data_IF_732607126591
#
_entry.id   IF_732607126591
#
_cell.length_a   1.000
_cell.length_b   1.000
_cell.length_c   1.000
_cell.angle_alpha   90.00
_cell.angle_beta   90.00
_cell.angle_gamma   90.00
#
_symmetry.space_group_name_H-M   'P 1'
#
loop_
_entity.id
_entity.type
_entity.pdbx_description
1 polymer ?
#
# COMPACT_ATOMS: atom_id res chain seq x y z
N UNK A 1 8.65 4.45 14.91
CA UNK A 1 9.03 3.19 14.12
C UNK A 1 8.41 2.61 13.91
N UNK A 2 7.75 1.83 12.39
CA UNK A 2 6.49 1.74 12.45
C UNK A 2 7.00 -0.55 12.37
N UNK A 3 5.96 -1.24 12.56
CA UNK A 3 6.67 -2.61 12.33
C UNK A 3 6.97 -3.06 11.40
N UNK A 4 7.52 -3.60 11.15
CA UNK A 4 7.71 -4.16 9.33
C UNK A 4 6.63 -5.42 8.97
N UNK A 5 5.65 -5.74 9.68
CA UNK A 5 4.56 -6.18 9.55
C UNK A 5 3.21 -5.61 9.21
N UNK A 6 3.52 -4.04 9.52
CA UNK A 6 2.68 -2.89 8.47
C UNK A 6 3.74 -2.58 7.65
N UNK A 7 3.94 -2.58 7.00
CA UNK A 7 4.91 -2.35 5.81
C UNK A 7 5.01 -3.13 4.55
N UNK A 8 4.78 -2.27 3.24
CA UNK A 8 4.19 -2.66 2.11
C UNK A 8 4.96 -2.20 0.73
N UNK A 9 6.11 -3.06 0.02
CA UNK A 9 6.80 -2.60 -1.22
C UNK A 9 6.11 -2.30 -2.37
N UNK A 10 5.86 -1.06 -2.88
CA UNK A 10 5.62 -0.63 -3.83
C UNK A 10 6.52 -0.04 -4.83
N UNK A 11 6.06 -0.27 -6.26
CA UNK A 11 6.87 0.21 -7.77
C UNK A 11 5.93 1.36 -8.16
N UNK A 12 7.09 2.42 -8.95
CA UNK A 12 6.43 3.74 -9.61
C UNK A 12 6.53 3.03 -11.16
N UNK A 13 5.67 2.80 -12.06
CA UNK A 13 5.46 2.38 -13.51
C UNK A 13 5.17 3.23 -14.32
N UNK A 14 5.54 3.65 -15.04
CA UNK A 14 5.18 4.88 -16.04
C UNK A 14 4.29 5.74 -15.62
N UNK A 15 3.87 6.34 -14.38
CA UNK A 15 3.43 7.04 -13.61
C UNK A 15 1.77 6.37 -12.91
N UNK A 16 1.94 5.26 -12.50
CA UNK A 16 1.22 4.36 -11.94
C UNK A 16 1.97 3.86 -10.68
N UNK A 17 1.57 3.55 -9.40
CA UNK A 17 2.32 2.93 -8.35
C UNK A 17 1.23 1.43 -8.40
N UNK A 18 2.43 0.07 -8.24
CA UNK A 18 1.46 -1.18 -8.14
C UNK A 18 2.61 -1.59 -7.23
N UNK A 19 1.99 -2.74 -6.44
CA UNK A 19 2.70 -4.01 -5.70
C UNK A 19 2.80 -5.23 -6.77
N UNK A 20 4.25 -5.31 -6.55
CA UNK A 20 4.49 -6.90 -6.92
C UNK A 20 3.42 -8.19 -6.31
N UNK A 21 2.92 -7.89 -5.16
CA UNK A 21 2.28 -8.68 -4.93
C UNK A 21 0.97 -8.65 -3.78
N UNK A 22 0.02 -8.93 -3.88
CA UNK A 22 -1.23 -8.17 -2.80
C UNK A 22 -0.86 -8.79 -1.36
N UNK A 23 -0.87 -7.99 0.05
CA UNK A 23 -0.88 -8.45 1.12
C UNK A 23 -1.72 -9.48 1.52
N UNK A 24 -3.13 -9.61 0.95
CA UNK A 24 -4.54 -10.03 0.84
C UNK A 24 -5.12 -11.32 0.54
N UNK A 25 -4.62 -11.38 -0.84
CA UNK A 25 -5.06 -12.47 -2.09
C UNK A 25 -3.62 -12.96 -2.78
N UNK A 26 -2.42 -12.66 -2.75
CA UNK A 26 -1.16 -13.02 -3.39
C UNK A 26 -1.48 -12.62 -4.79
N UNK A 27 -1.80 -11.55 -5.01
CA UNK A 27 -2.38 -11.64 -6.74
C UNK A 27 -0.97 -10.51 -7.03
N UNK A 28 -0.52 -10.74 -8.24
CA UNK A 28 0.33 -10.49 -8.98
C UNK A 28 0.58 -8.95 -9.15
N UNK A 29 1.18 -7.69 -9.70
CA UNK A 29 1.49 -6.74 -10.22
C UNK A 29 -0.09 -5.70 -10.06
N UNK A 30 -0.58 -5.90 -8.90
CA UNK A 30 -1.53 -5.15 -8.78
C UNK A 30 -1.89 -3.61 -8.73
N UNK A 31 -2.35 -2.99 -9.38
CA UNK A 31 -2.69 -1.19 -9.43
C UNK A 31 -2.60 -0.74 -8.36
N UNK A 32 -2.11 0.31 -8.02
CA UNK A 32 -2.48 0.55 -6.71
C UNK A 32 -3.81 2.03 -6.92
N UNK A 33 -4.72 2.42 -6.57
CA UNK A 33 -5.46 3.14 -6.33
C UNK A 33 -5.19 4.37 -6.09
N UNK A 34 -3.70 5.11 -5.98
CA UNK A 34 -3.37 6.03 -5.35
C UNK A 34 -1.81 6.50 -6.50
N UNK A 35 -2.06 7.61 -7.12
CA UNK A 35 -1.40 8.42 -7.54
C UNK A 35 0.21 8.99 -7.12
N UNK A 36 1.12 8.34 -7.60
CA UNK A 36 2.15 9.42 -7.17
C UNK A 36 2.34 10.50 -6.54
N UNK A 37 1.87 11.97 -7.12
CA UNK A 37 1.63 12.82 -6.75
C UNK A 37 0.59 13.24 -4.82
N UNK A 38 0.44 12.11 -5.02
CA UNK A 38 -0.08 11.80 -3.34
C UNK A 38 0.58 11.44 -2.00
N UNK A 39 1.94 10.70 -2.52
CA UNK A 39 2.60 10.45 -2.05
C UNK A 39 3.13 11.12 -0.90
N UNK A 40 3.28 12.48 -1.47
CA UNK A 40 3.97 13.68 -0.08
C UNK A 40 3.22 14.18 0.10
N UNK A 41 1.80 13.35 0.38
CA UNK A 41 0.63 14.37 1.34
C UNK A 41 0.57 13.69 2.21
N UNK A 42 0.95 12.15 1.85
CA UNK A 42 1.20 10.87 3.15
C UNK A 42 2.13 10.96 3.56
N UNK A 43 3.07 11.49 3.15
CA UNK A 43 4.66 11.60 4.15
C UNK A 43 4.41 13.17 4.90
N UNK A 44 3.17 14.09 4.74
CA UNK A 44 3.10 14.83 5.46
C UNK A 44 1.83 14.64 6.60
N UNK A 45 1.73 13.45 6.82
CA UNK A 45 0.91 12.88 7.44
C UNK A 45 -0.58 12.71 6.92
N UNK A 46 -0.55 13.16 5.88
CA UNK A 46 -2.47 12.36 5.42
C UNK A 46 -2.65 11.15 5.28
N UNK A 47 -3.75 10.46 6.37
CA UNK A 47 -3.63 9.68 5.80
C UNK A 47 -4.46 8.68 4.89
N UNK A 48 -4.51 8.14 4.55
CA UNK A 48 -5.10 7.05 3.48
C UNK A 48 -5.62 6.00 3.31
N UNK A 49 -7.21 5.53 3.08
CA UNK A 49 -7.70 4.38 3.07
C UNK A 49 -7.44 4.03 1.56
N UNK A 50 -6.76 3.07 1.80
CA UNK A 50 -6.57 1.98 -0.06
C UNK A 50 -7.32 0.89 -0.04
N UNK A 51 -7.65 0.58 -1.32
CA UNK A 51 -8.89 -0.33 -1.46
C UNK A 51 -8.20 -1.35 -2.89
N UNK A 52 -7.65 -2.26 -2.43
CA UNK A 52 -6.37 -3.27 -3.57
C UNK A 52 -8.10 -4.09 -4.15
N UNK A 53 -7.86 -3.34 -5.59
CA UNK A 53 -8.92 -3.88 -7.02
C UNK A 53 -9.07 -5.51 -7.19
N UNK A 54 -7.96 -5.96 -6.42
CA UNK A 54 -8.19 -7.63 -6.90
C UNK A 54 -9.08 -8.59 -5.88
N UNK A 55 -8.99 -7.99 -4.45
CA UNK A 55 -9.56 -8.71 -3.43
C UNK A 55 -10.79 -7.89 -2.85
N UNK A 56 -10.15 -6.33 -2.83
CA UNK A 56 -11.10 -5.26 -2.31
C UNK A 56 -10.82 -5.73 -0.27
N UNK A 57 -9.57 -5.82 0.05
CA UNK A 57 -8.75 -5.75 0.50
C UNK A 57 -8.18 -4.64 1.07
N UNK A 58 -8.17 -3.94 2.33
CA UNK A 58 -8.31 -2.03 2.67
C UNK A 58 -6.92 -2.12 3.82
N UNK A 59 -6.39 -1.38 3.65
CA UNK A 59 -5.51 -0.96 4.08
C UNK A 59 -5.28 0.48 4.41
N UNK A 60 -4.93 0.78 5.70
CA UNK A 60 -5.28 2.51 5.92
C UNK A 60 -3.76 3.29 6.21
N UNK A 61 -3.26 3.51 5.10
CA UNK A 61 -1.77 4.17 4.51
C UNK A 61 -1.14 5.33 6.01
N UNK A 62 -0.45 5.41 6.63
CA UNK A 62 -0.15 6.71 7.40
C UNK A 62 0.86 7.07 7.40
N UNK A 63 2.03 6.30 6.10
CA UNK A 63 2.85 6.96 5.62
C UNK A 63 3.77 6.12 4.57
N UNK A 64 4.26 6.96 3.92
CA UNK A 64 5.11 5.97 2.51
C UNK A 64 6.23 6.95 2.44
N UNK A 65 7.92 5.49 2.09
CA UNK A 65 9.00 6.39 2.32
C UNK A 65 8.85 6.30 0.65
N UNK A 66 10.11 5.93 0.44
CA UNK A 66 10.73 5.19 -1.25
C UNK A 66 10.20 4.45 -2.20
N UNK A 67 9.64 2.99 -1.05
CA UNK A 67 9.59 1.78 -2.14
C UNK A 67 8.66 1.03 -1.12
N UNK A 68 7.94 1.51 0.33
CA UNK A 68 7.20 1.21 1.28
C UNK A 68 6.40 2.06 1.65
N UNK A 69 4.77 1.55 1.84
CA UNK A 69 3.52 2.07 1.74
C UNK A 69 3.75 1.52 3.43
N UNK A 70 3.36 2.36 4.66
CA UNK A 70 3.07 2.33 5.73
C UNK A 70 2.16 2.54 6.48
N UNK A 71 1.08 1.28 6.61
CA UNK A 71 -0.20 0.86 7.59
C UNK A 71 -0.12 1.24 9.02
N UNK A 72 -1.30 1.36 9.07
CA UNK A 72 -1.52 1.62 10.95
C UNK A 72 -1.81 0.30 11.61
N UNK A 73 -1.92 -0.91 10.76
CA UNK A 73 -2.25 -2.08 11.25
C UNK A 73 -1.46 -3.41 10.35
N UNK A 74 -1.11 -4.49 10.76
CA UNK A 74 -0.27 -5.64 10.10
C UNK A 74 -0.97 -5.74 8.71
N UNK A 75 -0.59 -6.29 7.92
CA UNK A 75 -0.97 -6.63 7.07
C UNK A 75 -0.93 -8.39 6.81
N UNK A 76 -1.99 -8.45 7.08
CA UNK A 76 -2.66 -9.78 7.56
C UNK A 76 -2.74 -10.87 6.13
N UNK A 77 -2.43 -11.94 5.73
CA UNK A 77 -3.32 -13.15 4.83
C UNK A 77 -5.00 -12.93 5.92
N UNK A 78 -6.21 -11.84 5.03
CA UNK A 78 -7.32 -12.55 5.82
C UNK A 78 -7.67 -14.25 4.68
N UNK A 79 -6.73 -15.00 5.46
CA UNK A 79 -7.23 -16.59 5.46
C UNK A 79 -8.74 -16.50 5.29
N UNK A 80 -9.74 -16.97 4.33
CA UNK A 80 -10.75 -17.96 4.37
C UNK A 80 -10.54 -19.02 3.48
#
# INVERSE_FOLDING_TARGET
>A
MIPFENTWPYENMMGDLYVAECPFCDAENVLLLLKPSELPLIRDGKKRLMIFPCCHGRMTIIDADRDYLLADSPLRRSGS
#
